data_IF_256036004100
#
_entry.id   IF_256036004100
#
_cell.length_a   1.000
_cell.length_b   1.000
_cell.length_c   1.000
_cell.angle_alpha   90.00
_cell.angle_beta   90.00
_cell.angle_gamma   90.00
#
_symmetry.space_group_name_H-M   'P 1'
#
loop_
_entity.id
_entity.type
_entity.pdbx_description
1 polymer ?
#
# COMPACT_ATOMS: atom_id res chain seq x y z
N UNK A 1 5.65 -9.04 -1.28
CA UNK A 1 4.31 -9.73 -2.16
C UNK A 1 4.45 -9.94 -3.86
N UNK A 2 4.16 -10.70 -4.54
CA UNK A 2 5.22 -10.64 -5.67
C UNK A 2 3.83 -10.01 -7.12
N UNK A 3 3.03 -9.02 -6.75
CA UNK A 3 2.32 -8.26 -7.17
C UNK A 3 2.49 -7.17 -6.72
N UNK A 4 3.30 -6.06 -7.08
CA UNK A 4 3.57 -4.78 -6.27
C UNK A 4 4.56 -3.30 -7.81
N UNK A 5 3.48 -3.26 -8.48
CA UNK A 5 4.08 -2.89 -9.46
C UNK A 5 4.71 -0.94 -9.94
N UNK A 6 3.83 -0.60 -8.33
CA UNK A 6 4.14 0.64 -7.85
C UNK A 6 5.35 0.78 -7.22
N UNK A 7 4.93 0.22 -6.00
CA UNK A 7 5.73 0.59 -4.54
C UNK A 7 7.01 -0.73 -4.77
N UNK A 8 7.73 -1.54 -6.31
CA UNK A 8 8.64 -2.17 -6.37
C UNK A 8 9.52 -0.98 -6.28
N UNK A 9 8.91 0.16 -7.25
CA UNK A 9 9.89 1.66 -7.92
C UNK A 9 10.58 2.80 -6.69
N UNK A 10 9.48 2.24 -5.94
CA UNK A 10 9.63 3.51 -5.17
C UNK A 10 10.73 2.86 -3.77
N UNK A 11 11.21 2.07 -3.15
CA UNK A 11 12.37 1.43 -2.46
C UNK A 11 13.08 2.47 -1.57
N UNK A 12 13.68 3.18 -2.33
CA UNK A 12 14.90 4.23 -1.62
C UNK A 12 14.13 5.42 -1.00
N UNK A 13 13.23 6.34 -2.52
CA UNK A 13 12.84 7.37 -2.24
C UNK A 13 10.91 7.47 -1.25
N UNK A 14 10.64 6.29 -1.50
CA UNK A 14 9.26 5.86 -0.27
C UNK A 14 8.25 6.65 -1.69
N UNK A 15 6.85 6.53 -0.41
CA UNK A 15 5.68 7.01 -1.19
C UNK A 15 4.64 7.40 0.30
N UNK A 16 4.35 8.47 -0.68
CA UNK A 16 3.17 9.46 0.70
C UNK A 16 1.92 8.12 0.64
N UNK A 17 1.54 8.47 1.67
CA UNK A 17 -0.21 7.84 1.77
C UNK A 17 -1.15 7.90 0.51
N UNK A 18 -1.11 9.52 0.02
CA UNK A 18 -2.03 9.63 -1.31
C UNK A 18 -1.48 8.54 -2.30
N UNK A 19 -0.16 8.48 -2.22
CA UNK A 19 -0.02 7.84 -3.22
C UNK A 19 0.12 5.95 -3.15
N UNK A 20 0.20 5.65 -2.09
CA UNK A 20 0.34 4.19 -1.93
C UNK A 20 -1.37 4.03 -1.82
N UNK A 21 -2.40 5.07 -1.36
CA UNK A 21 -3.91 4.49 -1.91
C UNK A 21 -4.25 4.50 -3.34
N UNK A 22 -3.81 5.86 -4.26
CA UNK A 22 -3.59 5.17 -6.06
C UNK A 22 -3.06 4.24 -6.35
N UNK A 23 -2.05 3.79 -6.11
CA UNK A 23 -1.53 2.54 -6.17
C UNK A 23 -2.21 1.42 -5.90
N UNK A 24 -2.64 1.06 -4.40
CA UNK A 24 -3.49 -0.01 -4.15
C UNK A 24 -4.53 -0.13 -4.85
N UNK A 25 -5.60 1.23 -4.97
CA UNK A 25 -7.11 1.18 -5.80
C UNK A 25 -6.84 0.97 -7.45
N UNK A 26 -5.54 1.87 -7.68
CA UNK A 26 -5.68 1.68 -9.43
C UNK A 26 -5.01 0.72 -10.05
N UNK A 27 -3.73 0.22 -9.30
CA UNK A 27 -3.16 -0.98 -10.02
C UNK A 27 -3.31 -2.21 -8.88
N UNK A 28 -4.28 -2.29 -8.10
CA UNK A 28 -3.91 -3.11 -7.30
C UNK A 28 -3.13 -3.86 -6.13
N UNK A 29 -1.77 -2.70 -6.35
CA UNK A 29 -0.71 -2.99 -5.60
C UNK A 29 -0.86 -3.91 -4.31
N UNK A 30 -0.73 -4.55 -4.26
CA UNK A 30 -0.65 -5.67 -2.21
C UNK A 30 0.52 -4.94 -1.61
N UNK A 31 1.89 -4.37 -2.22
CA UNK A 31 2.24 -3.63 -1.34
C UNK A 31 1.82 -2.35 -0.46
N UNK A 32 1.37 -2.23 -1.47
CA UNK A 32 0.39 -0.33 -1.26
C UNK A 32 -0.65 -0.74 0.13
N UNK A 33 -1.32 -1.65 -0.42
CA UNK A 33 -2.87 -2.10 0.57
C UNK A 33 -1.97 -2.77 2.06
N UNK A 34 -0.84 -3.37 1.80
CA UNK A 34 -0.37 -3.84 3.42
C UNK A 34 0.56 -2.75 4.73
N UNK A 35 0.97 -1.73 2.91
CA UNK A 35 1.29 -0.59 3.97
C UNK A 35 0.23 -0.04 4.38
N UNK A 36 -0.66 0.41 4.19
CA UNK A 36 -1.92 1.45 4.64
C UNK A 36 -2.66 0.47 5.75
N UNK A 37 -2.61 -0.93 5.03
CA UNK A 37 -3.01 -1.64 6.87
C UNK A 37 -2.32 -1.45 8.13
N UNK A 38 -1.00 -1.55 7.60
CA UNK A 38 -0.19 -1.22 8.95
C UNK A 38 -0.51 0.28 9.47
N UNK A 39 -0.43 0.92 8.51
CA UNK A 39 -0.61 2.16 9.41
C UNK A 39 -2.10 2.31 10.26
N UNK A 40 -3.03 2.06 10.02
CA UNK A 40 -4.80 1.78 10.84
C UNK A 40 -4.11 0.73 12.10
N UNK A 41 -3.27 -0.45 11.81
CA UNK A 41 -3.29 -1.06 12.91
C UNK A 41 -3.87 -2.50 12.75
N UNK A 42 -3.96 -2.78 11.51
CA UNK A 42 -4.06 -4.15 10.79
C UNK A 42 -5.42 -4.11 10.37
N UNK A 43 -5.49 -5.27 9.49
CA UNK A 43 -7.32 -5.60 8.82
C UNK A 43 -8.26 -5.63 9.86
N UNK A 44 -8.24 -5.89 11.23
CA UNK A 44 -9.28 -5.70 12.21
C UNK A 44 -9.65 -4.55 12.44
N UNK A 45 -8.93 -3.48 12.37
CA UNK A 45 -9.17 -1.97 12.03
C UNK A 45 -10.20 -1.52 11.25
N UNK A 46 -9.69 -2.47 9.80
CA UNK A 46 -10.57 -1.87 8.41
C UNK A 46 -11.64 -1.82 9.18
N UNK A 47 -12.30 -3.12 9.54
CA UNK A 47 -14.09 -3.60 9.50
C UNK A 47 -14.62 -3.69 11.11
N UNK A 48 -13.38 -3.32 12.17
CA UNK A 48 -13.83 -2.39 13.07
C UNK A 48 -15.25 -2.10 13.49
#
# INVERSE_FOLDING_TARGET
VEYSPVTEKHLTDGMTVRELCSAAITMSDNTAANLLLTTIGGPKELTA
#
